data_IF_120383477164
#
_entry.id   IF_120383477164
#
_cell.length_a   1.000
_cell.length_b   1.000
_cell.length_c   1.000
_cell.angle_alpha   90.00
_cell.angle_beta   90.00
_cell.angle_gamma   90.00
#
_symmetry.space_group_name_H-M   'P 1'
#
loop_
_entity.id
_entity.type
_entity.pdbx_description
1 polymer ?
#
# COMPACT_ATOMS: atom_id res chain seq x y z
N UNK A 1 -15.84 32.10 -16.52
CA UNK A 1 -14.42 31.20 -16.25
C UNK A 1 -14.81 30.18 -16.48
N UNK A 2 -14.59 29.26 -17.00
CA UNK A 2 -14.84 27.58 -16.88
C UNK A 2 -13.75 27.05 -15.90
N UNK A 3 -14.56 26.75 -14.74
CA UNK A 3 -13.25 25.77 -13.59
C UNK A 3 -13.16 24.54 -14.66
N UNK A 4 -11.76 24.64 -14.78
CA UNK A 4 -10.87 23.49 -15.40
C UNK A 4 -10.57 22.34 -13.65
N UNK A 5 -10.85 22.73 -12.77
CA UNK A 5 -11.15 21.79 -11.11
C UNK A 5 -11.92 22.20 -10.48
N UNK A 6 -12.44 20.66 -9.48
CA UNK A 6 -13.17 20.43 -8.28
C UNK A 6 -12.89 21.51 -7.57
N UNK A 7 -14.07 22.53 -7.08
CA UNK A 7 -13.80 23.25 -6.07
C UNK A 7 -13.88 22.86 -4.92
N UNK A 8 -14.10 21.65 -4.28
CA UNK A 8 -14.05 20.85 -3.50
C UNK A 8 -12.87 20.15 -3.12
N UNK A 9 -12.11 19.94 -3.65
CA UNK A 9 -10.73 19.26 -3.81
C UNK A 9 -9.54 19.72 -4.67
N UNK A 10 -9.28 21.31 -5.28
CA UNK A 10 -8.22 21.63 -6.12
C UNK A 10 -8.06 21.05 -7.38
N UNK A 11 -8.15 19.85 -7.60
CA UNK A 11 -7.37 18.35 -8.68
C UNK A 11 -8.55 19.14 -9.85
N UNK A 12 -7.87 19.09 -10.59
CA UNK A 12 -8.51 19.05 -11.99
C UNK A 12 -10.39 18.28 -12.48
N UNK A 13 -10.62 19.08 -13.04
CA UNK A 13 -12.06 18.18 -13.25
C UNK A 13 -11.79 17.13 -14.38
N UNK A 14 -10.93 16.40 -14.24
CA UNK A 14 -10.85 15.43 -15.43
C UNK A 14 -11.73 13.90 -14.69
N UNK A 15 -11.31 13.09 -15.46
CA UNK A 15 -11.93 11.36 -14.80
C UNK A 15 -10.96 10.72 -15.80
N UNK A 16 -11.02 9.69 -15.29
CA UNK A 16 -9.69 8.48 -15.89
C UNK A 16 -10.77 7.32 -16.04
N UNK A 17 -11.35 6.41 -16.71
CA UNK A 17 -11.89 5.21 -16.95
C UNK A 17 -10.85 4.34 -17.65
N UNK A 18 -10.80 2.90 -17.25
CA UNK A 18 -10.74 1.71 -18.14
C UNK A 18 -11.25 1.61 -19.49
N UNK A 19 -10.59 1.54 -20.58
CA UNK A 19 -11.70 1.65 -22.09
C UNK A 19 -12.76 0.39 -21.73
N UNK A 20 -12.04 -0.52 -21.05
CA UNK A 20 -12.63 -1.66 -21.03
C UNK A 20 -14.01 -1.67 -19.68
N UNK A 21 -13.82 -0.71 -19.05
CA UNK A 21 -15.02 -0.86 -17.98
C UNK A 21 -15.91 0.60 -18.17
N UNK A 22 -16.15 0.61 -19.45
CA UNK A 22 -17.42 1.71 -20.11
C UNK A 22 -17.32 1.05 -21.44
N UNK A 23 -18.67 1.82 -21.59
CA UNK A 23 -18.81 1.17 -23.66
C UNK A 23 -19.06 3.27 -23.64
N UNK A 24 -19.13 3.31 -25.19
CA UNK A 24 -19.71 4.55 -25.47
C UNK A 24 -21.65 4.46 -25.62
N UNK A 25 -22.01 2.95 -25.55
CA UNK A 25 -23.48 3.36 -25.32
C UNK A 25 -23.89 3.73 -23.82
N UNK A 26 -22.69 3.50 -22.61
CA UNK A 26 -23.18 3.99 -21.50
C UNK A 26 -23.20 5.78 -21.16
N UNK A 27 -22.48 6.15 -21.97
CA UNK A 27 -22.84 7.74 -22.35
C UNK A 27 -23.88 8.22 -23.18
N UNK A 28 -24.38 9.08 -22.56
CA UNK A 28 -25.37 9.73 -23.72
C UNK A 28 -25.43 11.41 -24.41
N UNK A 29 -24.15 11.70 -24.78
CA UNK A 29 -23.33 12.35 -25.25
C UNK A 29 -21.82 12.86 -24.62
N UNK A 30 -21.23 12.81 -25.37
CA UNK A 30 -19.76 13.33 -25.39
C UNK A 30 -19.59 15.08 -25.53
N UNK A 31 -19.21 15.60 -25.33
CA UNK A 31 -18.74 17.29 -25.79
C UNK A 31 -17.32 17.51 -25.59
N UNK A 32 -16.47 17.93 -26.06
CA UNK A 32 -14.96 18.65 -25.70
C UNK A 32 -15.13 19.87 -25.46
N UNK A 33 -14.53 19.48 -24.15
CA UNK A 33 -14.76 21.42 -23.58
C UNK A 33 -13.49 22.06 -23.26
N UNK A 34 -11.83 21.57 -24.01
CA UNK A 34 -11.10 22.12 -23.59
C UNK A 34 -10.06 21.46 -23.92
N UNK A 35 -8.77 22.18 -23.78
CA UNK A 35 -7.49 21.26 -23.13
C UNK A 35 -6.88 21.92 -22.35
N UNK A 36 -6.26 21.48 -21.00
CA UNK A 36 -5.54 22.27 -20.17
C UNK A 36 -3.97 21.41 -19.84
N UNK A 37 -3.26 22.24 -19.32
CA UNK A 37 -2.09 21.93 -19.42
C UNK A 37 -1.45 21.25 -17.76
N UNK A 38 -0.63 20.22 -17.91
CA UNK A 38 -0.75 19.93 -16.62
C UNK A 38 0.60 20.41 -15.62
N UNK A 39 0.67 20.33 -14.35
CA UNK A 39 1.48 20.66 -13.73
C UNK A 39 2.51 19.50 -13.30
N UNK A 40 3.95 19.75 -12.99
CA UNK A 40 4.52 18.67 -13.19
C UNK A 40 4.77 18.01 -11.80
N UNK A 41 4.19 18.30 -10.61
CA UNK A 41 3.84 17.16 -9.41
C UNK A 41 2.72 16.72 -10.07
N UNK A 42 1.58 16.60 -10.59
CA UNK A 42 0.30 16.22 -11.39
C UNK A 42 1.33 15.12 -12.60
N UNK A 43 1.92 15.40 -13.42
CA UNK A 43 2.65 14.57 -14.33
C UNK A 43 3.44 12.97 -13.79
N UNK A 44 4.55 13.54 -12.52
CA UNK A 44 5.24 13.02 -11.91
C UNK A 44 4.27 11.52 -10.88
N UNK A 45 3.02 12.55 -10.40
CA UNK A 45 2.39 11.43 -9.58
C UNK A 45 1.33 10.35 -11.57
N UNK A 46 0.97 11.05 -12.25
CA UNK A 46 0.63 9.89 -13.13
C UNK A 46 1.73 8.89 -13.55
N UNK A 47 2.98 9.21 -13.81
CA UNK A 47 4.21 8.21 -14.07
C UNK A 47 4.27 7.54 -13.18
N UNK A 48 4.22 7.61 -11.36
CA UNK A 48 4.20 6.61 -10.32
C UNK A 48 3.29 5.52 -10.24
N UNK A 49 1.81 5.70 -10.93
CA UNK A 49 0.32 5.08 -10.95
C UNK A 49 0.08 4.02 -12.12
N UNK A 50 1.26 3.62 -12.49
CA UNK A 50 0.55 2.50 -13.44
C UNK A 50 0.32 3.36 -15.05
N UNK A 51 1.01 4.13 -15.44
CA UNK A 51 0.73 4.80 -17.38
C UNK A 51 -0.70 5.48 -17.30
N UNK A 52 -0.84 6.09 -16.08
CA UNK A 52 -2.37 7.04 -15.65
C UNK A 52 -1.72 8.28 -17.10
N UNK A 53 -2.64 9.05 -17.63
CA UNK A 53 -2.49 10.22 -17.62
C UNK A 53 -2.81 11.34 -16.77
N UNK A 54 -2.08 12.27 -16.45
CA UNK A 54 -2.30 13.32 -15.27
C UNK A 54 -3.33 13.78 -15.42
N UNK A 55 -3.86 13.88 -14.09
CA UNK A 55 -5.39 14.44 -13.24
C UNK A 55 -6.39 13.64 -13.53
N UNK A 56 -5.95 12.29 -14.10
CA UNK A 56 -7.02 11.22 -13.78
C UNK A 56 -6.94 10.91 -12.36
N UNK A 57 -8.23 10.57 -11.52
CA UNK A 57 -8.08 9.91 -10.55
C UNK A 57 -9.01 8.58 -11.38
N UNK A 58 -8.40 6.79 -10.79
CA UNK A 58 -9.14 5.66 -11.62
C UNK A 58 -9.88 5.26 -10.78
N UNK A 59 -10.92 5.27 -10.94
CA UNK A 59 -12.38 4.14 -10.32
C UNK A 59 -13.67 4.18 -11.76
N UNK A 60 -14.46 3.26 -11.56
CA UNK A 60 -15.48 2.94 -11.97
C UNK A 60 -16.25 4.23 -12.03
N UNK A 61 -16.99 4.15 -13.29
CA UNK A 61 -18.09 4.93 -13.90
C UNK A 61 -19.12 5.73 -12.97
N UNK A 62 -18.79 5.11 -11.14
CA UNK A 62 -20.15 5.04 -10.51
C UNK A 62 -19.47 5.93 -9.42
N UNK A 63 -18.10 6.36 -9.41
CA UNK A 63 -17.62 7.00 -8.61
C UNK A 63 -17.56 8.77 -9.43
N UNK A 64 -18.00 9.16 -10.37
CA UNK A 64 -18.26 10.06 -10.77
C UNK A 64 -19.14 11.24 -9.93
N UNK A 65 -19.96 10.33 -9.86
CA UNK A 65 -21.61 10.62 -8.38
C UNK A 65 -20.90 11.37 -7.60
N UNK A 66 -19.67 10.82 -7.18
CA UNK A 66 -19.09 11.77 -5.76
C UNK A 66 -18.71 12.66 -5.68
N UNK A 67 -17.71 13.03 -7.53
CA UNK A 67 -17.67 14.49 -7.73
C UNK A 67 -18.50 15.43 -7.64
N UNK A 68 -19.58 14.95 -8.57
CA UNK A 68 -20.76 15.84 -8.64
C UNK A 68 -21.41 16.17 -7.51
N UNK A 69 -21.82 14.93 -6.82
CA UNK A 69 -21.75 15.41 -5.15
C UNK A 69 -21.03 16.41 -4.35
N UNK A 70 -19.88 15.77 -4.51
CA UNK A 70 -18.75 16.80 -3.84
C UNK A 70 -18.60 18.35 -4.61
N UNK A 71 -18.86 18.81 -5.87
CA UNK A 71 -19.05 20.07 -6.26
C UNK A 71 -20.59 20.60 -5.61
N UNK A 72 -21.51 19.45 -5.47
CA UNK A 72 -22.84 20.25 -5.25
C UNK A 72 -22.87 20.58 -4.01
N UNK A 73 -22.30 19.72 -2.72
CA UNK A 73 -21.71 20.00 -1.47
C UNK A 73 -21.12 20.93 -0.94
N UNK A 74 -20.46 21.63 -1.72
CA UNK A 74 -19.04 22.46 -1.70
C UNK A 74 -20.15 23.54 -2.27
N UNK A 75 -20.91 23.80 -3.18
CA UNK A 75 -21.53 24.92 -3.49
C UNK A 75 -22.83 25.10 -2.24
N UNK A 76 -23.29 24.42 -1.88
CA UNK A 76 -24.99 24.17 -1.09
C UNK A 76 -24.37 23.84 0.24
N UNK A 77 -23.78 22.70 0.50
CA UNK A 77 -23.79 22.53 2.30
C UNK A 77 -21.95 22.22 2.42
N UNK A 78 -21.21 23.47 2.51
CA UNK A 78 -19.80 23.26 2.24
C UNK A 78 -19.04 23.36 3.80
N UNK A 79 -20.05 23.75 4.93
CA UNK A 79 -19.67 23.85 6.31
C UNK A 79 -19.94 22.37 6.67
N UNK A 80 -20.95 21.49 6.32
CA UNK A 80 -20.84 19.94 6.90
C UNK A 80 -20.14 19.10 6.06
N UNK A 81 -19.42 19.25 4.72
CA UNK A 81 -18.92 18.34 3.83
C UNK A 81 -17.51 18.88 4.78
N UNK A 82 -17.28 20.27 5.10
CA UNK A 82 -15.78 20.09 5.65
C UNK A 82 -15.81 19.17 6.99
N UNK A 83 -16.57 19.68 7.69
CA UNK A 83 -16.62 18.75 9.06
C UNK A 83 -16.80 17.29 9.26
N UNK A 84 -17.49 17.05 7.85
CA UNK A 84 -17.44 15.14 7.76
C UNK A 84 -16.21 14.68 7.31
N UNK A 85 -15.13 15.69 6.23
CA UNK A 85 -13.94 15.39 5.84
C UNK A 85 -12.74 15.61 7.43
N UNK A 86 -13.00 16.44 8.30
CA UNK A 86 -11.96 16.55 9.58
C UNK A 86 -12.58 15.28 10.28
N UNK A 87 -13.45 15.06 10.35
CA UNK A 87 -14.11 13.40 10.83
C UNK A 87 -13.12 12.36 10.46
N UNK A 88 -13.71 12.11 9.30
CA UNK A 88 -12.59 10.95 8.48
C UNK A 88 -11.50 11.03 8.50
N UNK A 89 -10.84 12.15 8.22
CA UNK A 89 -9.51 12.18 8.67
C UNK A 89 -8.64 11.97 9.81
N UNK A 90 -9.58 12.80 10.98
CA UNK A 90 -9.70 12.61 12.24
C UNK A 90 -9.76 10.77 13.32
N UNK A 91 -10.89 10.29 12.32
CA UNK A 91 -10.67 8.41 12.53
C UNK A 91 -9.74 7.92 11.87
N UNK A 92 -9.17 8.63 10.32
CA UNK A 92 -8.09 7.86 9.73
C UNK A 92 -6.77 7.95 10.54
N UNK A 93 -6.30 9.19 11.17
CA UNK A 93 -5.04 9.70 11.70
C UNK A 93 -5.52 8.45 13.20
N UNK A 94 -6.53 8.67 14.20
CA UNK A 94 -6.89 7.67 15.39
C UNK A 94 -6.30 6.37 14.98
N UNK A 95 -6.74 5.53 14.21
CA UNK A 95 -6.94 4.12 13.42
C UNK A 95 -5.20 4.36 13.52
N UNK A 96 -4.64 5.24 12.71
CA UNK A 96 -2.86 5.28 12.14
C UNK A 96 -2.39 5.38 14.08
N UNK A 97 -2.24 5.82 14.42
CA UNK A 97 -2.01 6.07 15.75
C UNK A 97 -2.01 4.95 17.00
N UNK A 98 -3.36 4.21 16.85
CA UNK A 98 -3.69 3.47 17.60
C UNK A 98 -2.88 1.85 16.80
N UNK A 99 -2.69 1.89 15.56
CA UNK A 99 -1.62 0.59 14.79
C UNK A 99 -0.59 0.57 15.23
N UNK A 100 0.21 1.67 15.13
CA UNK A 100 1.51 2.38 15.31
C UNK A 100 1.87 2.16 17.36
N UNK A 101 1.12 2.84 18.02
CA UNK A 101 1.13 2.49 19.32
C UNK A 101 1.21 0.67 19.72
N UNK A 102 0.13 0.06 19.26
CA UNK A 102 0.12 -1.38 19.29
C UNK A 102 1.35 -1.77 19.12
N UNK A 103 1.79 -1.70 17.44
CA UNK A 103 3.05 -1.74 17.25
C UNK A 103 4.18 -1.82 17.77
N UNK A 104 4.40 -0.59 18.31
CA UNK A 104 5.54 -0.59 19.53
C UNK A 104 5.41 -1.18 20.84
N UNK A 105 4.04 -1.39 21.28
CA UNK A 105 3.83 -2.18 22.26
C UNK A 105 4.66 -3.64 22.04
N UNK A 106 4.39 -4.43 20.93
CA UNK A 106 4.06 -5.48 20.33
C UNK A 106 5.51 -5.88 20.33
N UNK A 107 6.20 -4.79 19.84
CA UNK A 107 7.80 -4.79 19.53
C UNK A 107 8.92 -4.75 20.80
N UNK A 108 8.46 -4.22 21.83
CA UNK A 108 9.02 -3.79 23.66
C UNK A 108 8.87 -5.25 23.77
N UNK A 109 8.44 -6.28 23.60
CA UNK A 109 8.42 -7.54 24.18
C UNK A 109 8.97 -8.70 23.56
N UNK A 110 9.11 -8.35 22.23
CA UNK A 110 9.30 -9.47 21.03
C UNK A 110 10.77 -9.88 21.13
N UNK A 111 10.56 -11.73 21.17
CA UNK A 111 11.59 -12.21 21.48
C UNK A 111 11.71 -13.34 20.16
N UNK A 112 12.56 -13.83 19.56
CA UNK A 112 12.77 -15.14 19.23
C UNK A 112 11.81 -16.41 18.92
N UNK A 113 12.03 -16.69 20.24
CA UNK A 113 11.10 -17.55 20.76
C UNK A 113 9.17 -17.48 20.44
N UNK A 114 8.75 -15.86 20.55
CA UNK A 114 7.85 -15.49 20.27
C UNK A 114 7.80 -15.62 18.50
N UNK A 115 8.14 -15.10 17.83
CA UNK A 115 8.48 -15.34 16.36
C UNK A 115 8.61 -16.89 15.69
N UNK A 116 9.13 -17.44 16.40
CA UNK A 116 9.73 -19.23 16.49
C UNK A 116 7.98 -19.94 16.63
N UNK A 117 7.20 -18.97 17.36
CA UNK A 117 5.96 -19.86 18.04
C UNK A 117 4.34 -19.52 17.20
N UNK A 118 4.76 -17.90 16.85
CA UNK A 118 4.15 -17.52 15.98
C UNK A 118 3.46 -18.57 14.47
N UNK A 119 2.43 -18.41 14.32
CA UNK A 119 2.35 -18.72 12.66
C UNK A 119 2.05 -17.26 11.51
N UNK A 120 3.33 -17.26 10.77
CA UNK A 120 3.80 -15.72 9.94
C UNK A 120 2.24 -15.88 8.71
N UNK A 121 1.99 -14.87 8.28
CA UNK A 121 0.78 -14.73 7.44
C UNK A 121 -0.37 -15.17 7.95
N UNK A 122 -0.84 -15.97 9.39
CA UNK A 122 -2.16 -16.28 9.35
C UNK A 122 -3.48 -16.35 8.38
N UNK A 123 -3.30 -14.88 8.18
CA UNK A 123 -4.29 -14.32 7.18
C UNK A 123 -4.61 -14.50 6.07
N UNK A 124 -3.76 -15.16 5.71
CA UNK A 124 -3.36 -15.70 4.05
C UNK A 124 -4.06 -16.91 4.07
N UNK A 125 -5.33 -16.93 3.77
CA UNK A 125 -6.50 -17.64 3.42
C UNK A 125 -6.67 -18.01 1.84
N UNK A 126 -6.47 -18.71 1.34
CA UNK A 126 -6.81 -19.06 -0.07
C UNK A 126 -8.07 -18.41 -0.74
N UNK A 127 -8.80 -17.50 -0.85
CA UNK A 127 -9.61 -16.58 -1.13
C UNK A 127 -8.24 -15.08 -1.86
N UNK A 128 -9.11 -15.17 -3.12
CA UNK A 128 -8.85 -13.59 -3.08
C UNK A 128 -9.08 -12.34 -2.39
N UNK A 129 -8.49 -11.87 -1.84
CA UNK A 129 -6.79 -11.59 -2.44
C UNK A 129 -5.53 -11.73 -2.31
N UNK A 130 -5.76 -12.61 -1.63
CA UNK A 130 -4.56 -13.66 -0.61
C UNK A 130 -3.68 -14.51 -1.82
N UNK A 131 -2.72 -14.53 -1.67
CA UNK A 131 -1.66 -15.74 -2.20
C UNK A 131 -1.93 -16.78 -2.09
N UNK A 132 -1.95 -18.39 -3.14
CA UNK A 132 -2.00 -19.74 -3.18
C UNK A 132 -1.94 -20.49 -1.70
N UNK A 133 -2.10 -20.98 -1.34
CA UNK A 133 -2.21 -22.35 -0.41
C UNK A 133 -0.32 -22.34 -0.52
N UNK A 134 0.10 -23.19 -1.49
CA UNK A 134 1.62 -23.66 -1.59
C UNK A 134 2.60 -22.14 -1.67
N UNK A 135 2.45 -21.35 -2.09
CA UNK A 135 2.61 -20.24 -1.59
C UNK A 135 2.57 -19.27 -0.52
N UNK A 136 2.04 -19.80 0.44
CA UNK A 136 1.70 -19.22 1.60
C UNK A 136 2.59 -19.97 2.41
N UNK A 137 2.74 -21.29 2.76
CA UNK A 137 3.09 -21.78 3.37
C UNK A 137 4.96 -22.23 3.05
N UNK A 138 5.44 -21.91 1.52
CA UNK A 138 6.50 -21.53 1.53
C UNK A 138 7.26 -20.24 2.39
N UNK A 139 6.19 -19.58 1.91
CA UNK A 139 6.91 -18.02 2.53
C UNK A 139 6.68 -17.93 3.85
N UNK A 140 6.17 -18.84 4.59
CA UNK A 140 6.50 -19.21 5.75
C UNK A 140 7.07 -19.72 6.39
N UNK A 141 7.77 -20.49 5.55
CA UNK A 141 9.18 -21.82 5.80
C UNK A 141 10.54 -20.72 5.75
N UNK A 142 10.25 -19.99 4.92
CA UNK A 142 11.08 -19.10 4.72
C UNK A 142 11.88 -18.34 5.61
N UNK A 143 10.30 -17.01 6.34
CA UNK A 143 10.24 -16.31 7.54
C UNK A 143 11.17 -17.02 8.60
N UNK A 144 10.56 -18.27 8.71
CA UNK A 144 11.02 -19.23 9.96
C UNK A 144 12.67 -19.57 10.05
N UNK A 145 12.85 -20.26 8.95
CA UNK A 145 14.61 -20.37 8.29
C UNK A 145 15.28 -19.31 8.60
N UNK A 146 14.66 -18.22 7.84
CA UNK A 146 15.16 -16.50 8.36
C UNK A 146 15.79 -16.26 9.97
N UNK A 147 14.28 -16.56 10.72
CA UNK A 147 14.98 -16.15 12.03
C UNK A 147 15.25 -17.15 12.86
N UNK A 148 15.58 -18.60 12.45
CA UNK A 148 16.42 -19.33 12.63
C UNK A 148 17.73 -19.15 12.84
N UNK A 149 18.12 -18.57 11.38
CA UNK A 149 19.72 -18.58 10.85
C UNK A 149 19.85 -17.44 11.89
N UNK A 150 19.11 -16.18 11.81
CA UNK A 150 19.69 -15.12 12.80
C UNK A 150 19.43 -15.27 13.98
N UNK A 151 18.71 -16.10 14.66
CA UNK A 151 19.17 -16.84 16.62
C UNK A 151 20.20 -17.52 16.37
N UNK A 152 20.75 -18.09 15.64
CA UNK A 152 22.03 -19.02 15.40
C UNK A 152 23.23 -17.55 15.55
N UNK A 153 23.13 -16.64 14.81
CA UNK A 153 24.79 -15.87 15.01
C UNK A 153 24.49 -15.02 16.06
N UNK A 154 23.42 -15.39 17.16
CA UNK A 154 23.63 -14.93 18.55
C UNK A 154 22.97 -13.78 19.19
N UNK A 155 22.97 -13.80 20.64
CA UNK A 155 22.68 -11.71 20.86
C UNK A 155 22.74 -10.79 20.60
N UNK A 156 23.93 -10.53 19.31
CA UNK A 156 24.39 -9.32 19.44
C UNK A 156 25.04 -9.40 17.91
N UNK A 157 24.53 -10.38 16.47
CA UNK A 157 24.67 -10.43 15.24
C UNK A 157 25.33 -8.70 14.88
N UNK A 158 26.62 -9.14 13.53
CA UNK A 158 27.26 -8.07 13.03
C UNK A 158 25.88 -7.82 11.96
N UNK A 159 25.88 -6.46 11.54
CA UNK A 159 24.64 -5.63 10.79
C UNK A 159 25.40 -6.36 9.62
N UNK A 160 26.33 -6.65 8.81
CA UNK A 160 26.40 -7.30 7.83
C UNK A 160 26.09 -8.92 7.71
N UNK A 161 25.82 -9.56 8.80
CA UNK A 161 25.52 -10.87 8.60
C UNK A 161 23.97 -10.70 8.59
N UNK A 162 23.41 -10.04 9.61
CA UNK A 162 21.99 -9.76 9.70
C UNK A 162 21.53 -9.24 8.35
N UNK A 163 22.17 -8.35 7.79
CA UNK A 163 21.93 -7.47 6.45
C UNK A 163 21.94 -9.07 5.26
N UNK A 164 22.60 -9.57 4.83
CA UNK A 164 23.09 -10.91 4.27
C UNK A 164 21.61 -11.68 4.35
N UNK A 165 21.45 -12.04 5.32
CA UNK A 165 20.53 -12.92 6.01
C UNK A 165 18.91 -12.49 5.56
N UNK A 166 18.40 -11.47 5.89
CA UNK A 166 17.47 -10.28 5.65
C UNK A 166 17.34 -9.92 3.79
N UNK A 167 18.60 -10.01 3.43
CA UNK A 167 18.18 -9.73 2.08
C UNK A 167 17.79 -11.06 1.11
N UNK A 168 18.74 -11.97 1.58
CA UNK A 168 18.05 -13.33 0.69
C UNK A 168 16.62 -13.57 1.17
N UNK A 169 16.16 -13.20 2.10
CA UNK A 169 14.76 -13.79 2.52
C UNK A 169 13.77 -12.31 1.46
N UNK A 170 14.43 -11.53 1.38
CA UNK A 170 13.54 -10.33 0.89
C UNK A 170 13.93 -10.83 -1.17
N UNK A 171 15.27 -11.19 -1.54
CA UNK A 171 14.87 -12.15 -2.90
C UNK A 171 14.53 -13.43 -3.22
N UNK A 172 14.41 -14.09 -2.23
CA UNK A 172 13.56 -14.96 -1.81
C UNK A 172 11.95 -14.73 -2.67
N UNK A 173 11.48 -13.64 -1.45
CA UNK A 173 9.72 -12.99 -2.29
C UNK A 173 10.32 -12.33 -3.46
N UNK A 174 10.99 -11.69 -3.92
CA UNK A 174 10.78 -10.96 -5.07
C UNK A 174 11.26 -11.99 -6.43
N UNK A 175 11.89 -13.18 -6.49
CA UNK A 175 11.75 -14.55 -7.21
C UNK A 175 10.13 -15.59 -7.27
N UNK A 176 10.36 -15.37 -5.68
CA UNK A 176 8.86 -16.05 -5.74
C UNK A 176 8.08 -15.71 -6.01
N UNK A 177 7.77 -13.88 -6.01
CA UNK A 177 6.28 -13.30 -6.55
C UNK A 177 6.37 -13.02 -8.42
N UNK A 178 7.61 -13.26 -8.92
CA UNK A 178 7.63 -13.55 -10.18
C UNK A 178 7.43 -14.26 -11.05
N UNK A 179 7.70 -15.98 -10.19
CA UNK A 179 7.42 -16.88 -10.32
C UNK A 179 5.81 -17.06 -10.12
N UNK A 180 5.21 -16.42 -9.48
CA UNK A 180 3.33 -16.83 -9.81
C UNK A 180 3.19 -15.63 -9.78
N UNK A 181 3.61 -15.06 -10.81
CA UNK A 181 3.02 -13.77 -11.84
C UNK A 181 2.48 -12.42 -11.00
N UNK A 182 2.94 -12.11 -10.06
CA UNK A 182 2.99 -10.66 -9.33
C UNK A 182 1.54 -11.07 -7.92
N UNK A 183 1.42 -11.80 -7.24
CA UNK A 183 0.48 -12.57 -6.39
C UNK A 183 0.55 -11.50 -5.08
N UNK A 184 1.93 -11.34 -4.78
CA UNK A 184 2.49 -9.61 -3.79
C UNK A 184 1.50 -8.57 -4.14
N UNK A 185 0.04 -8.58 -3.54
CA UNK A 185 -0.36 -6.79 -3.75
C UNK A 185 0.13 -5.98 -2.53
N UNK A 186 -1.18 -4.74 -2.22
CA UNK A 186 -0.88 -4.05 -1.16
C UNK A 186 -1.00 -4.10 0.18
N UNK A 187 -1.80 -5.79 0.84
CA UNK A 187 -1.89 -6.18 2.15
C UNK A 187 -1.04 -6.94 2.33
N UNK A 188 -0.22 -8.10 1.16
CA UNK A 188 0.84 -8.89 1.46
C UNK A 188 2.02 -8.32 1.48
N UNK A 189 2.07 -6.99 1.01
CA UNK A 189 3.25 -6.42 1.01
C UNK A 189 3.24 -5.49 2.60
N UNK A 190 2.49 -5.19 2.92
CA UNK A 190 2.52 -4.89 4.63
C UNK A 190 2.29 -5.65 5.01
N UNK A 191 1.96 -7.10 5.52
CA UNK A 191 2.21 -8.30 6.13
C UNK A 191 3.55 -8.89 5.94
N UNK A 192 4.36 -8.82 4.57
CA UNK A 192 5.69 -9.24 4.92
C UNK A 192 6.56 -7.79 5.66
N UNK A 193 6.43 -6.39 5.23
CA UNK A 193 7.39 -5.63 5.70
C UNK A 193 7.34 -5.39 7.15
N UNK A 194 5.79 -6.10 7.92
CA UNK A 194 5.93 -5.58 9.14
C UNK A 194 6.30 -6.61 9.36
N UNK A 195 6.66 -8.15 9.29
CA UNK A 195 7.31 -9.23 9.97
C UNK A 195 9.15 -9.01 9.73
N UNK A 196 9.64 -8.50 8.90
CA UNK A 196 10.92 -8.22 8.67
C UNK A 196 10.99 -7.27 9.11
N UNK A 197 10.23 -6.43 9.63
CA UNK A 197 10.93 -5.11 10.79
C UNK A 197 10.96 -5.66 12.18
N UNK A 198 9.58 -6.74 12.16
CA UNK A 198 9.70 -7.13 13.39
C UNK A 198 11.12 -8.27 13.76
N UNK A 199 11.19 -9.43 12.56
CA UNK A 199 13.02 -9.55 12.80
C UNK A 199 14.32 -8.96 12.34
N UNK A 200 14.10 -7.72 12.09
CA UNK A 200 15.01 -6.37 11.84
C UNK A 200 15.36 -5.88 13.49
N UNK A 201 14.45 -5.70 13.95
CA UNK A 201 14.32 -5.63 15.66
C UNK A 201 14.61 -6.35 16.84
N UNK A 202 13.90 -7.75 16.42
CA UNK A 202 14.93 -8.57 17.59
C UNK A 202 16.39 -8.67 17.45
N UNK A 203 17.11 -8.82 15.71
CA UNK A 203 18.28 -9.06 15.91
C UNK A 203 19.06 -7.61 16.10
N UNK A 204 18.70 -6.66 16.55
CA UNK A 204 19.09 -5.62 17.08
C UNK A 204 19.48 -4.77 15.85
N UNK A 205 18.79 -4.68 14.92
CA UNK A 205 19.73 -3.99 13.56
C UNK A 205 18.47 -3.08 13.02
N UNK A 206 17.68 -2.26 14.07
CA UNK A 206 16.54 -1.04 13.44
C UNK A 206 16.69 -0.69 11.78
N UNK A 207 18.03 0.27 11.87
CA UNK A 207 18.39 0.18 10.56
C UNK A 207 18.11 -0.22 9.51
N UNK A 208 17.90 -1.17 9.52
CA UNK A 208 17.93 -2.39 7.83
C UNK A 208 16.65 -2.49 7.73
N UNK A 209 15.82 -1.73 8.76
CA UNK A 209 14.27 -1.43 8.05
C UNK A 209 14.09 -0.47 6.94
N UNK A 210 15.07 0.54 7.17
CA UNK A 210 15.04 1.65 5.69
C UNK A 210 15.93 0.92 4.24
N UNK A 211 16.35 -0.18 4.83
CA UNK A 211 17.05 -0.96 3.80
C UNK A 211 16.53 -1.61 2.87
N UNK A 212 15.61 -2.93 3.53
CA UNK A 212 14.58 -3.51 3.14
C UNK A 212 13.56 -2.84 1.78
N UNK A 213 12.85 -1.18 1.76
CA UNK A 213 11.98 -0.75 0.85
C UNK A 213 13.28 -0.92 -0.14
N UNK A 214 14.36 -0.50 -0.27
CA UNK A 214 15.49 -0.67 -1.37
C UNK A 214 15.39 -1.97 -2.14
N UNK A 215 15.68 -3.36 -1.63
CA UNK A 215 15.57 -4.35 -2.29
C UNK A 215 14.56 -4.93 -2.60
N UNK A 216 13.38 -4.95 -2.72
CA UNK A 216 12.37 -5.27 -2.94
C UNK A 216 11.92 -5.00 -4.46
N UNK A 217 11.39 -5.89 -5.09
CA UNK A 217 10.47 -5.65 -6.64
C UNK A 217 8.85 -6.10 -6.41
N UNK A 218 8.34 -5.86 -5.69
CA UNK A 218 7.22 -6.48 -5.23
C UNK A 218 6.34 -5.20 -4.95
#
# INVERSE_FOLDING_TARGET
>A
MRLTRFAHQGRPAVWGVNVEWWTLSDLLEMIPLGATRLEEEEVQFAVNTLDLLPGSSFSTMRAVNHAVEGEWRWANDREALIAEQKQVEAKAAAKRAAQEERYKTRLKGLTWEQLLAETPFERWVSSPPFPDAEFTQKARVVIHDTCIVLRELGQRPRKSDVRKVLKGCVEWFNNADELAGGVIETEEREDIYGVLEEIAHVARQKSLVDEIDAWRTW
#
